data_IF_069022193105
#
_entry.id   IF_069022193105
#
_cell.length_a   1.000
_cell.length_b   1.000
_cell.length_c   1.000
_cell.angle_alpha   90.00
_cell.angle_beta   90.00
_cell.angle_gamma   90.00
#
_symmetry.space_group_name_H-M   'P 1'
#
loop_
_entity.id
_entity.type
_entity.pdbx_description
1 polymer ?
#
# COMPACT_ATOMS: atom_id res chain seq x y z
N UNK A 1 4.18 -13.50 5.84
CA UNK A 1 3.71 -13.18 3.72
C UNK A 1 2.08 -14.02 3.83
N UNK A 2 1.27 -13.60 3.11
CA UNK A 2 0.08 -13.89 2.56
C UNK A 2 -0.52 -13.60 4.08
N UNK A 3 -2.01 -14.39 4.51
CA UNK A 3 -2.60 -14.30 5.49
C UNK A 3 -2.10 -13.52 6.97
N UNK A 4 -0.76 -13.60 6.45
CA UNK A 4 0.21 -12.87 7.75
C UNK A 4 0.30 -12.16 8.04
N UNK A 5 0.55 -11.39 6.65
CA UNK A 5 0.65 -9.88 6.99
C UNK A 5 -0.71 -8.82 6.85
N UNK A 6 -0.91 -8.06 8.46
CA UNK A 6 -1.79 -7.89 8.95
C UNK A 6 -1.81 -6.36 9.19
N UNK A 7 -0.75 -5.79 9.45
CA UNK A 7 -0.79 -4.69 9.32
C UNK A 7 0.44 -3.71 8.83
N UNK A 8 -0.14 -3.50 7.48
CA UNK A 8 1.09 -2.38 6.11
C UNK A 8 0.67 -1.36 6.07
N UNK A 9 0.51 0.06 6.38
CA UNK A 9 -0.19 1.32 6.16
C UNK A 9 1.18 2.37 5.44
N UNK A 10 0.17 3.29 4.63
CA UNK A 10 1.00 4.12 4.49
C UNK A 10 0.48 5.78 4.99
N UNK A 11 1.55 6.51 5.37
CA UNK A 11 1.11 7.68 6.24
C UNK A 11 1.67 8.84 5.18
N UNK A 12 0.82 9.91 5.30
CA UNK A 12 1.14 11.17 4.83
C UNK A 12 1.14 12.31 6.05
N UNK A 13 2.58 12.67 5.72
CA UNK A 13 2.96 13.79 7.58
C UNK A 13 2.99 15.17 6.49
N UNK A 14 2.48 16.23 7.27
CA UNK A 14 2.45 17.31 7.04
C UNK A 14 3.39 17.76 7.89
N UNK A 15 4.86 18.37 7.97
CA UNK A 15 5.80 18.69 8.58
C UNK A 15 5.45 19.92 9.23
N UNK A 16 4.82 20.85 8.87
CA UNK A 16 3.98 22.46 9.07
C UNK A 16 2.93 22.28 10.06
N UNK A 17 2.16 20.67 10.12
CA UNK A 17 0.94 21.00 10.63
C UNK A 17 1.27 20.09 12.37
N UNK A 18 0.81 21.19 12.98
CA UNK A 18 0.87 20.41 14.63
C UNK A 18 -0.90 20.20 15.29
N UNK A 19 -1.24 19.09 15.91
CA UNK A 19 -2.58 19.35 16.30
C UNK A 19 -2.53 20.18 17.57
N UNK A 20 -3.81 20.24 18.14
CA UNK A 20 -3.97 21.28 19.54
C UNK A 20 -2.85 20.69 20.46
N UNK A 21 -1.85 19.40 20.91
CA UNK A 21 -1.09 19.32 21.81
C UNK A 21 0.38 19.48 21.43
N UNK A 22 0.41 19.94 19.79
CA UNK A 22 1.36 20.05 19.31
C UNK A 22 2.35 18.92 18.67
N UNK A 23 1.56 17.73 18.26
CA UNK A 23 1.89 16.26 18.12
C UNK A 23 2.20 16.73 15.86
N UNK A 24 2.64 15.93 15.60
CA UNK A 24 2.30 15.66 13.82
C UNK A 24 1.04 14.93 13.21
N UNK A 25 0.48 16.12 12.96
CA UNK A 25 -0.61 15.07 12.05
C UNK A 25 -0.40 13.86 10.68
N UNK A 26 -0.80 12.49 11.21
CA UNK A 26 -0.68 11.56 10.12
C UNK A 26 -2.09 11.69 9.46
N UNK A 27 -1.81 11.53 7.98
CA UNK A 27 -3.15 11.02 7.41
C UNK A 27 -2.49 9.85 6.66
N UNK A 28 -3.71 8.94 7.23
CA UNK A 28 -3.44 7.48 6.59
C UNK A 28 -3.66 7.85 4.98
N UNK A 29 -3.13 7.18 4.09
CA UNK A 29 -3.34 7.08 2.22
C UNK A 29 -3.45 6.10 1.38
N UNK A 30 -3.04 5.12 2.48
CA UNK A 30 -3.64 3.66 1.89
C UNK A 30 -2.73 2.78 3.49
N UNK A 31 -3.94 1.02 2.65
CA UNK A 31 -3.77 0.47 4.06
C UNK A 31 -3.54 -1.06 2.92
N UNK A 32 -2.36 -1.33 3.16
CA UNK A 32 -1.93 -2.22 1.61
C UNK A 32 -2.22 -3.60 1.89
N UNK A 33 -2.21 -4.43 2.59
CA UNK A 33 -3.39 -5.69 2.55
C UNK A 33 -5.23 -5.45 2.48
N UNK A 34 -5.80 -4.11 2.08
CA UNK A 34 -6.95 -3.81 1.93
C UNK A 34 -7.00 -2.54 0.62
N UNK A 35 -6.33 -3.01 -0.59
CA UNK A 35 -6.29 -1.74 -1.16
C UNK A 35 -7.64 -1.97 -2.08
N UNK A 36 -8.37 -0.85 -2.94
CA UNK A 36 -9.34 -0.99 -3.28
C UNK A 36 -9.01 -1.03 -5.09
N UNK A 37 -9.25 -1.79 -5.59
CA UNK A 37 -9.04 -2.20 -6.95
C UNK A 37 -9.57 -2.36 -8.56
N UNK A 38 -9.49 -1.08 -8.88
CA UNK A 38 -10.48 -0.69 -9.94
C UNK A 38 -10.38 -0.73 -11.36
N UNK A 39 -8.63 -0.99 -11.07
CA UNK A 39 -7.91 -1.65 -12.50
C UNK A 39 -8.05 -3.16 -12.63
N UNK A 40 -8.35 -4.11 -11.78
CA UNK A 40 -8.57 -4.96 -11.74
C UNK A 40 -6.86 -6.07 -12.34
N UNK A 41 -6.43 -5.07 -11.34
CA UNK A 41 -4.81 -5.66 -11.49
C UNK A 41 -4.83 -7.12 -11.43
N UNK A 42 -5.42 -7.44 -10.13
CA UNK A 42 -4.73 -9.22 -10.43
C UNK A 42 -5.83 -10.48 -11.01
N UNK A 43 -6.79 -9.39 -11.67
CA UNK A 43 -7.95 -10.53 -12.54
C UNK A 43 -7.41 -11.64 -13.38
N UNK A 44 -6.55 -11.43 -13.42
CA UNK A 44 -5.98 -12.07 -14.54
C UNK A 44 -4.96 -13.10 -14.81
N UNK A 45 -4.44 -13.17 -13.20
CA UNK A 45 -3.58 -14.51 -12.88
C UNK A 45 -3.75 -15.73 -12.88
N UNK A 46 -3.70 -16.59 -13.93
CA UNK A 46 -3.75 -18.16 -14.14
C UNK A 46 -3.68 -19.02 -12.50
N UNK A 47 -2.20 -18.23 -11.86
CA UNK A 47 -2.00 -18.92 -10.72
C UNK A 47 -2.92 -18.92 -9.58
N UNK A 48 -3.90 -17.96 -9.33
CA UNK A 48 -4.99 -17.88 -8.05
C UNK A 48 -3.92 -17.27 -7.16
N UNK A 49 -3.35 -16.62 -7.17
CA UNK A 49 -2.24 -16.05 -6.25
C UNK A 49 -3.25 -15.39 -4.92
N UNK A 50 -2.46 -15.62 -3.56
CA UNK A 50 -3.35 -14.90 -3.30
C UNK A 50 -3.46 -13.38 -2.42
N UNK A 51 -4.68 -12.78 -3.02
CA UNK A 51 -4.72 -11.43 -2.57
C UNK A 51 -5.08 -10.60 -3.72
N UNK A 52 -5.45 -11.29 -4.90
CA UNK A 52 -5.48 -10.88 -6.14
C UNK A 52 -6.63 -10.24 -6.61
N UNK A 53 -8.26 -10.38 -5.51
CA UNK A 53 -9.01 -9.62 -5.76
C UNK A 53 -9.39 -8.39 -5.42
N UNK A 54 -10.69 -8.10 -5.21
CA UNK A 54 -11.22 -6.71 -4.47
C UNK A 54 -11.78 -6.68 -2.81
N UNK A 55 -11.12 -6.54 -2.57
CA UNK A 55 -9.56 -5.53 -2.16
C UNK A 55 -8.70 -6.57 -2.86
N UNK A 56 -7.60 -6.16 -3.07
CA UNK A 56 -6.44 -6.22 -3.56
C UNK A 56 -5.41 -5.87 -2.54
N UNK A 57 -4.78 -7.11 -2.22
CA UNK A 57 -3.58 -6.93 -1.28
C UNK A 57 -2.21 -7.11 -1.79
N UNK A 58 -1.71 -6.28 -1.22
CA UNK A 58 0.23 -6.10 -0.99
C UNK A 58 1.34 -6.83 -0.42
N UNK A 59 1.18 -8.38 0.01
CA UNK A 59 1.18 -9.00 1.52
C UNK A 59 3.00 -9.34 1.52
N UNK A 60 3.65 -9.07 0.49
CA UNK A 60 4.89 -9.31 0.89
C UNK A 60 5.69 -8.69 2.35
N UNK A 61 6.47 -8.62 2.86
CA UNK A 61 7.12 -8.87 3.90
C UNK A 61 7.31 -7.03 4.04
N UNK A 62 8.65 -7.55 3.50
CA UNK A 62 9.04 -5.94 2.80
C UNK A 62 8.78 -5.15 2.00
N UNK A 63 8.76 -3.90 2.34
CA UNK A 63 8.36 -2.73 1.43
C UNK A 63 9.53 -2.07 1.28
N UNK A 64 10.43 -2.18 -0.25
CA UNK A 64 11.60 -1.71 0.16
C UNK A 64 11.96 0.35 -0.76
N UNK A 65 10.82 0.39 -1.41
CA UNK A 65 10.71 1.66 -2.02
C UNK A 65 9.21 2.42 -1.86
N UNK A 66 8.86 3.78 -1.57
CA UNK A 66 8.58 4.42 -2.01
C UNK A 66 8.77 5.62 -2.82
N UNK A 67 8.22 5.97 -4.17
CA UNK A 67 8.13 6.98 -4.70
C UNK A 67 7.44 8.18 -5.13
N UNK A 68 6.63 9.02 -4.33
CA UNK A 68 6.07 10.08 -4.80
C UNK A 68 5.70 10.57 -6.47
N UNK A 69 4.52 10.64 -6.59
CA UNK A 69 4.37 10.70 -8.15
C UNK A 69 3.46 12.08 -8.23
N UNK A 70 3.97 12.66 -9.32
CA UNK A 70 2.58 13.96 -9.72
C UNK A 70 0.96 13.07 -9.89
N UNK A 71 0.61 14.12 -9.22
CA UNK A 71 -0.72 13.87 -9.26
C UNK A 71 -1.60 13.02 -8.05
N UNK A 72 -1.48 13.04 -6.57
CA UNK A 72 -1.01 12.13 -5.37
C UNK A 72 -1.23 10.78 -5.60
N UNK A 73 0.01 10.39 -6.59
CA UNK A 73 0.13 9.32 -6.77
C UNK A 73 1.29 9.03 -6.22
N UNK A 74 1.38 7.58 -5.80
CA UNK A 74 3.06 6.73 -5.04
C UNK A 74 3.00 5.46 -5.64
N UNK A 75 4.04 5.26 -6.29
CA UNK A 75 5.08 3.86 -6.84
C UNK A 75 5.07 3.00 -5.18
N UNK A 76 4.79 2.15 -5.16
CA UNK A 76 5.37 0.96 -4.29
C UNK A 76 5.85 -0.05 -4.94
N UNK A 77 7.41 -0.53 -3.89
CA UNK A 77 7.89 -1.55 -4.47
C UNK A 77 8.38 -2.50 -3.24
N UNK A 78 8.11 -3.84 -3.75
CA UNK A 78 7.89 -5.08 -2.55
C UNK A 78 8.70 -5.97 -2.89
N UNK A 79 9.89 -5.98 -1.69
CA UNK A 79 10.61 -7.64 -2.26
C UNK A 79 9.99 -8.76 -1.55
N UNK A 80 10.62 -9.78 -1.98
CA UNK A 80 9.99 -11.08 -2.15
C UNK A 80 10.93 -11.74 -0.38
N UNK A 81 12.03 -10.55 -0.87
CA UNK A 81 13.02 -11.39 0.94
C UNK A 81 13.47 -12.91 0.46
N UNK A 82 13.93 -13.40 -0.75
CA UNK A 82 13.61 -14.91 -0.52
C UNK A 82 15.28 -15.66 -0.05
N UNK A 83 15.22 -16.19 0.25
CA UNK A 83 14.24 -17.44 0.51
C UNK A 83 13.29 -17.58 1.55
N UNK A 84 13.16 -16.53 2.68
CA UNK A 84 12.73 -16.32 3.54
C UNK A 84 10.91 -16.31 3.51
N UNK A 85 10.55 -15.92 2.12
CA UNK A 85 9.29 -15.33 2.12
C UNK A 85 8.88 -16.71 0.86
N UNK A 86 7.41 -17.60 1.16
CA UNK A 86 6.90 -17.92 0.04
C UNK A 86 6.05 -16.56 -0.49
N UNK A 87 6.02 -16.81 -1.72
CA UNK A 87 4.87 -15.40 -2.34
C UNK A 87 3.30 -15.69 -2.67
N UNK A 88 2.33 -14.89 -3.02
CA UNK A 88 1.52 -15.25 -3.39
C UNK A 88 0.95 -16.65 -3.63
N UNK A 89 2.48 -17.34 -4.10
CA UNK A 89 1.24 -18.72 -4.10
C UNK A 89 2.89 -19.50 -3.43
N UNK A 90 1.99 -20.75 -2.65
CA UNK A 90 2.44 -21.25 -1.88
C UNK A 90 3.67 -22.04 -2.69
N UNK A 91 5.30 -22.34 -1.96
CA UNK A 91 6.14 -23.01 -2.49
C UNK A 91 6.40 -22.75 -3.70
N UNK A 92 6.15 -21.11 -4.46
CA UNK A 92 6.50 -20.47 -5.70
C UNK A 92 7.18 -19.20 -5.09
N UNK A 93 8.26 -19.27 -5.24
CA UNK A 93 8.91 -17.72 -5.77
C UNK A 93 8.34 -16.52 -6.60
N UNK A 94 7.63 -15.43 -5.69
CA UNK A 94 7.29 -14.10 -6.55
C UNK A 94 8.46 -13.73 -7.08
N UNK A 95 8.01 -12.71 -7.87
CA UNK A 95 9.25 -11.38 -8.03
C UNK A 95 8.81 -10.46 -7.19
N UNK A 96 9.77 -9.50 -6.90
CA UNK A 96 9.36 -8.03 -6.62
C UNK A 96 8.73 -7.73 -7.40
N UNK A 97 7.51 -7.00 -6.94
CA UNK A 97 6.15 -6.72 -6.68
C UNK A 97 6.04 -4.81 -6.71
N UNK A 98 5.73 -4.37 -8.26
CA UNK A 98 5.14 -2.82 -7.98
C UNK A 98 3.78 -2.57 -8.21
N UNK A 99 3.96 -1.06 -7.45
CA UNK A 99 1.94 -0.95 -8.00
C UNK A 99 1.88 0.53 -7.78
N UNK A 100 1.52 1.16 -8.73
CA UNK A 100 1.05 3.03 -8.10
C UNK A 100 -0.61 2.74 -7.77
N UNK A 101 -0.24 3.62 -6.79
CA UNK A 101 -1.74 3.87 -6.12
C UNK A 101 -1.89 5.42 -6.23
N UNK A 102 -2.88 5.90 -6.68
CA UNK A 102 -3.72 7.05 -6.37
C UNK A 102 -4.38 7.30 -4.97
N UNK A 103 -4.08 8.36 -4.35
CA UNK A 103 -4.88 8.64 -2.92
C UNK A 103 -5.01 10.39 -3.29
N UNK A 104 -6.20 10.58 -2.45
CA UNK A 104 -6.84 12.07 -2.05
C UNK A 104 -6.08 12.43 -0.55
N UNK A 105 -5.92 13.55 -0.69
CA UNK A 105 -5.53 14.22 0.01
C UNK A 105 -7.01 14.79 0.91
N UNK A 106 -7.02 14.87 2.36
CA UNK A 106 -8.24 15.28 2.89
C UNK A 106 -8.06 16.87 2.76
N UNK A 107 -9.42 17.63 1.79
CA UNK A 107 -9.00 18.96 2.01
C UNK A 107 -8.75 19.33 3.20
N UNK A 108 -8.23 20.47 4.03
CA UNK A 108 -7.84 21.14 4.47
C UNK A 108 -8.81 22.35 4.60
N UNK A 109 -10.41 22.31 4.35
CA UNK A 109 -11.10 23.00 4.14
C UNK A 109 -12.58 22.92 4.83
N UNK A 110 -12.60 22.57 6.14
CA UNK A 110 -13.34 22.36 7.42
C UNK A 110 -12.51 23.26 8.34
N UNK A 111 -12.56 24.67 8.27
CA UNK A 111 -12.30 25.43 9.44
C UNK A 111 -11.91 26.92 9.12
N UNK A 112 -13.00 27.58 8.63
CA UNK A 112 -13.43 28.95 8.77
C UNK A 112 -14.79 29.47 7.81
N UNK A 113 -15.72 29.40 8.49
CA UNK A 113 -16.45 30.86 8.86
C UNK A 113 -17.41 30.47 9.50
#
# INVERSE_FOLDING_TARGET
MGPAATFKRIYLIDRRHLDSDGFLVKTEVADLPNLRDPALIGSHDPTGGYGLGNPFKFPLQSVEALLPLPGNRIAIVQDNNFPDSTGRVPGKTDATEMIIIGFRKSDDRTGRH
#
